data_IF_337910508058
#
_entry.id   IF_337910508058
#
_cell.length_a   1.000
_cell.length_b   1.000
_cell.length_c   1.000
_cell.angle_alpha   90.00
_cell.angle_beta   90.00
_cell.angle_gamma   90.00
#
_symmetry.space_group_name_H-M   'P 1'
#
loop_
_entity.id
_entity.type
_entity.pdbx_description
1 polymer ?
#
# COMPACT_ATOMS: atom_id res chain seq x y z
N UNK A 1 29.83 20.33 2.14
CA UNK A 1 29.45 19.65 0.67
C UNK A 1 28.64 18.45 1.10
N UNK A 2 28.90 17.74 2.15
CA UNK A 2 28.31 15.91 2.37
C UNK A 2 27.05 16.11 2.21
N UNK A 3 26.57 17.38 3.19
CA UNK A 3 24.94 16.97 3.45
C UNK A 3 24.77 17.74 2.03
N UNK A 4 24.69 18.76 1.37
CA UNK A 4 24.08 18.83 -0.12
C UNK A 4 24.24 17.26 -1.04
N UNK A 5 25.28 16.45 -0.82
CA UNK A 5 25.45 15.49 -1.23
C UNK A 5 24.36 14.07 -1.11
N UNK A 6 24.24 14.10 0.19
CA UNK A 6 23.19 13.11 1.14
C UNK A 6 21.42 13.52 0.79
N UNK A 7 21.36 14.89 0.29
CA UNK A 7 20.19 15.63 0.44
C UNK A 7 20.03 14.93 -1.28
N UNK A 8 20.97 15.23 -2.41
CA UNK A 8 20.47 14.93 -3.55
C UNK A 8 20.49 13.75 -3.73
N UNK A 9 21.10 12.74 -3.26
CA UNK A 9 20.75 11.14 -2.65
C UNK A 9 19.52 10.59 -2.57
N UNK A 10 19.22 11.23 -1.38
CA UNK A 10 17.64 11.21 -0.74
C UNK A 10 16.78 11.59 -1.82
N UNK A 11 16.50 12.69 -2.09
CA UNK A 11 15.52 13.23 -3.46
C UNK A 11 15.94 12.81 -4.59
N UNK A 12 16.40 11.82 -5.18
CA UNK A 12 16.54 11.15 -6.09
C UNK A 12 15.66 9.93 -6.32
N UNK A 13 15.40 9.30 -5.00
CA UNK A 13 14.48 8.11 -4.97
C UNK A 13 12.94 8.88 -4.25
N UNK A 14 12.60 9.65 -3.83
CA UNK A 14 11.27 10.64 -4.12
C UNK A 14 10.04 10.29 -4.61
N UNK A 15 10.31 9.25 -5.61
CA UNK A 15 8.85 9.17 -6.07
C UNK A 15 7.88 8.04 -5.29
N UNK A 16 7.53 7.89 -4.34
CA UNK A 16 6.56 7.00 -3.83
C UNK A 16 5.34 7.13 -3.89
N UNK A 17 4.40 6.32 -3.57
CA UNK A 17 3.12 6.93 -2.98
C UNK A 17 2.77 8.05 -2.82
N UNK A 18 1.71 8.72 -3.14
CA UNK A 18 0.87 10.27 -2.48
C UNK A 18 0.20 10.12 -1.62
N UNK A 19 0.04 10.02 -0.31
CA UNK A 19 -0.91 10.01 0.52
C UNK A 19 -2.05 11.18 0.76
N UNK A 20 -3.18 10.32 0.97
CA UNK A 20 -4.47 11.39 1.42
C UNK A 20 -4.91 11.10 2.57
N UNK A 21 -6.16 11.87 2.73
CA UNK A 21 -6.61 12.09 3.55
C UNK A 21 -7.64 11.03 3.42
N UNK A 22 -8.13 10.08 4.95
CA UNK A 22 -8.96 8.99 4.80
C UNK A 22 -8.17 7.95 4.09
N UNK A 23 -6.91 7.89 3.36
CA UNK A 23 -6.13 6.61 2.91
C UNK A 23 -5.81 5.35 4.29
N UNK A 24 -5.90 4.33 3.82
CA UNK A 24 -5.44 3.14 4.63
C UNK A 24 -4.05 2.93 4.15
N UNK A 25 -3.23 3.22 5.56
CA UNK A 25 -1.76 3.27 5.93
C UNK A 25 -1.56 1.52 6.68
N UNK A 26 -0.69 0.61 6.45
CA UNK A 26 0.38 0.38 7.73
C UNK A 26 1.18 1.41 8.11
N UNK A 27 1.46 1.11 9.74
CA UNK A 27 2.77 1.68 9.65
C UNK A 27 3.84 0.78 10.35
N UNK A 28 4.80 1.11 10.44
CA UNK A 28 6.07 0.42 10.31
C UNK A 28 6.32 0.39 12.06
N UNK A 29 6.51 -0.78 12.23
CA UNK A 29 7.06 -1.46 13.75
C UNK A 29 8.64 -1.76 13.98
N UNK A 30 9.55 -0.97 14.67
CA UNK A 30 11.07 -1.75 14.37
C UNK A 30 10.87 -2.61 15.08
N UNK A 31 11.92 -3.69 14.80
CA UNK A 31 12.08 -4.79 15.23
C UNK A 31 12.86 -4.50 17.20
N UNK A 32 12.30 -5.34 18.02
CA UNK A 32 12.66 -4.74 19.48
C UNK A 32 14.08 -5.88 19.55
N UNK A 33 14.89 -4.93 19.85
CA UNK A 33 16.70 -5.11 20.19
C UNK A 33 16.98 -6.63 21.00
N UNK A 34 15.54 -7.16 21.71
CA UNK A 34 16.30 -8.07 22.81
C UNK A 34 15.27 -9.00 22.04
N UNK A 35 15.87 -10.43 21.55
CA UNK A 35 16.35 -12.21 21.77
C UNK A 35 14.56 -12.30 21.41
N UNK A 36 14.18 -11.87 20.47
CA UNK A 36 12.70 -12.58 20.72
C UNK A 36 12.76 -12.85 18.86
N UNK A 37 12.60 -13.98 18.44
CA UNK A 37 12.56 -15.37 17.77
C UNK A 37 12.24 -14.45 16.21
N UNK A 38 13.19 -14.11 15.76
CA UNK A 38 12.77 -13.28 14.58
C UNK A 38 12.03 -13.44 13.22
N UNK A 39 11.44 -14.77 13.48
CA UNK A 39 10.74 -15.72 12.66
C UNK A 39 9.07 -15.36 12.55
N UNK A 40 8.47 -14.68 13.45
CA UNK A 40 7.34 -13.94 14.09
C UNK A 40 7.24 -12.78 13.89
N UNK A 41 8.26 -12.05 13.32
CA UNK A 41 8.18 -10.20 13.55
C UNK A 41 7.81 -9.66 12.51
N UNK A 42 6.45 -9.17 12.11
CA UNK A 42 5.94 -8.29 11.22
C UNK A 42 6.36 -6.98 11.04
N UNK A 43 7.21 -6.27 10.64
CA UNK A 43 7.50 -4.99 10.74
C UNK A 43 6.29 -4.09 10.10
N UNK A 44 5.37 -4.68 9.74
CA UNK A 44 3.99 -3.42 9.72
C UNK A 44 2.93 -3.88 10.26
N UNK A 45 2.63 -2.80 10.82
CA UNK A 45 1.48 -2.66 11.51
C UNK A 45 0.06 -2.22 10.92
N UNK A 46 -1.16 -3.30 11.65
CA UNK A 46 -2.39 -2.69 11.10
C UNK A 46 -3.21 -1.67 10.04
N UNK A 47 -4.25 -1.63 10.05
CA UNK A 47 -4.82 -0.68 8.85
C UNK A 47 -4.93 0.52 9.70
N UNK A 48 -4.29 1.67 9.67
CA UNK A 48 -4.34 3.60 10.23
C UNK A 48 -4.77 3.57 9.01
N UNK A 49 -5.90 4.70 9.70
CA UNK A 49 -6.22 5.94 8.65
C UNK A 49 -5.76 7.20 8.71
N UNK A 50 -5.11 7.64 8.13
CA UNK A 50 -4.90 9.37 7.67
C UNK A 50 -5.51 10.24 8.08
N UNK A 51 -5.90 11.12 9.51
CA UNK A 51 -6.62 11.76 9.71
C UNK A 51 -6.17 13.28 9.18
N UNK A 52 -5.13 13.30 9.53
CA UNK A 52 -4.43 14.91 9.02
C UNK A 52 -3.53 14.95 8.88
N UNK A 53 -2.86 15.85 8.27
CA UNK A 53 -1.19 15.90 6.85
C UNK A 53 -0.64 17.47 7.90
N UNK A 54 0.05 17.24 8.38
CA UNK A 54 0.71 18.55 9.24
C UNK A 54 2.05 19.00 8.49
N UNK A 55 2.29 18.46 7.39
CA UNK A 55 3.62 18.81 6.64
C UNK A 55 3.90 17.92 5.35
N UNK A 56 4.26 18.57 4.45
CA UNK A 56 4.58 17.16 3.51
C UNK A 56 5.22 15.61 3.61
N UNK A 57 5.90 15.90 4.53
CA UNK A 57 6.36 14.40 4.99
C UNK A 57 5.95 13.60 6.25
N UNK A 58 4.72 14.33 7.24
CA UNK A 58 4.34 13.95 8.23
C UNK A 58 2.91 13.78 8.35
N UNK A 59 2.16 13.37 8.59
CA UNK A 59 1.03 12.42 8.85
C UNK A 59 0.34 11.80 10.15
N UNK A 60 -0.88 12.41 10.51
CA UNK A 60 -1.61 12.25 11.71
C UNK A 60 -2.59 10.87 11.37
N UNK A 61 -1.94 9.15 11.95
CA UNK A 61 -2.90 8.39 12.23
C UNK A 61 -3.54 8.02 13.19
N UNK A 62 -4.79 7.66 12.77
CA UNK A 62 -5.68 6.81 14.16
C UNK A 62 -5.69 5.62 13.21
N UNK A 63 -5.62 4.68 14.78
CA UNK A 63 -5.98 3.46 15.24
C UNK A 63 -6.93 2.54 14.93
N UNK A 64 -7.27 1.32 14.12
CA UNK A 64 -8.60 0.84 13.86
C UNK A 64 -9.68 0.24 15.07
N UNK A 65 -8.75 0.36 16.61
CA UNK A 65 -9.14 -0.72 17.10
C UNK A 65 -9.78 1.04 18.49
N UNK A 66 -9.69 1.89 18.11
CA UNK A 66 -10.24 3.62 18.79
C UNK A 66 -10.15 4.49 18.26
N UNK A 67 -11.97 4.30 17.59
CA UNK A 67 -11.80 5.50 16.69
C UNK A 67 -11.57 7.06 17.53
N UNK A 68 -11.99 6.94 19.06
CA UNK A 68 -12.21 8.36 19.16
C UNK A 68 -10.64 8.54 20.18
N UNK A 69 -9.67 7.38 20.29
CA UNK A 69 -8.65 7.67 20.68
C UNK A 69 -7.24 8.47 20.13
N UNK A 70 -6.28 8.41 20.46
CA UNK A 70 -5.24 9.03 21.06
C UNK A 70 -4.39 8.79 19.44
N UNK A 71 -4.01 9.77 18.71
CA UNK A 71 -3.66 10.08 17.24
C UNK A 71 -1.70 9.95 17.57
N UNK A 72 -1.64 9.58 16.58
CA UNK A 72 -0.27 9.42 16.38
C UNK A 72 0.54 9.89 15.05
N UNK A 73 1.83 10.96 15.08
CA UNK A 73 2.34 11.72 14.23
C UNK A 73 3.35 10.67 13.67
N UNK A 74 3.64 10.48 12.44
CA UNK A 74 4.14 9.66 11.77
C UNK A 74 5.12 10.74 10.61
N UNK A 75 6.43 10.20 10.20
CA UNK A 75 7.00 10.08 8.82
C UNK A 75 6.48 9.87 7.72
N UNK A 76 6.97 9.76 6.77
CA UNK A 76 6.30 9.28 5.06
C UNK A 76 7.48 7.78 4.93
N UNK A 77 8.45 7.85 5.54
CA UNK A 77 9.28 6.87 5.01
C UNK A 77 8.76 5.76 6.59
N UNK A 78 8.15 6.03 7.33
CA UNK A 78 7.70 5.04 8.19
C UNK A 78 6.27 4.51 8.16
N UNK A 79 5.50 4.91 6.81
CA UNK A 79 4.02 4.31 5.99
C UNK A 79 4.45 3.50 4.94
N UNK A 80 3.17 2.73 4.63
CA UNK A 80 2.74 1.77 3.41
C UNK A 80 1.43 2.05 3.32
N UNK A 81 0.79 1.83 1.66
CA UNK A 81 -0.32 1.66 1.43
C UNK A 81 -0.50 0.30 2.66
N UNK A 82 -1.78 0.25 2.81
CA UNK A 82 -2.62 -0.73 3.28
C UNK A 82 -2.95 -1.84 1.74
N UNK A 83 -2.85 -2.77 1.82
CA UNK A 83 -3.65 -3.63 0.80
C UNK A 83 -5.13 -3.44 1.04
N UNK A 84 -6.10 -3.11 -0.11
CA UNK A 84 -7.15 -2.85 -0.03
C UNK A 84 -8.07 -4.67 0.50
N UNK A 85 -8.72 -4.57 1.50
CA UNK A 85 -9.39 -5.47 1.54
C UNK A 85 -10.82 -5.11 0.82
N UNK A 86 -11.21 -5.72 -0.13
CA UNK A 86 -12.27 -6.06 -0.83
C UNK A 86 -13.19 -6.93 0.49
N UNK A 87 -14.18 -6.39 0.22
CA UNK A 87 -15.30 -7.21 1.39
C UNK A 87 -15.54 -8.59 0.45
N UNK A 88 -14.46 -9.32 0.35
CA UNK A 88 -15.60 -10.41 -0.38
C UNK A 88 -15.41 -11.52 0.51
N UNK A 89 -16.79 -12.16 1.16
CA UNK A 89 -16.51 -13.19 1.76
C UNK A 89 -16.07 -14.00 1.12
N UNK A 90 -14.96 -14.87 2.00
CA UNK A 90 -14.65 -15.81 1.58
C UNK A 90 -12.67 -15.68 1.08
N UNK A 91 -12.17 -16.95 1.39
CA UNK A 91 -10.89 -17.34 1.25
C UNK A 91 -9.76 -16.29 0.97
N UNK A 92 -8.50 -16.17 2.20
CA UNK A 92 -6.95 -15.91 1.67
C UNK A 92 -6.92 -17.43 0.79
N UNK A 93 -6.20 -16.36 -0.22
CA UNK A 93 -4.99 -17.12 -0.97
C UNK A 93 -4.26 -15.36 -1.42
N UNK A 94 -2.71 -15.72 -1.19
CA UNK A 94 -1.76 -15.52 -1.64
C UNK A 94 -1.73 -15.64 -2.77
N UNK A 95 -1.39 -14.60 -3.45
CA UNK A 95 -0.20 -14.55 -4.60
C UNK A 95 -1.19 -14.83 -5.87
N UNK A 96 -2.21 -14.11 -6.85
CA UNK A 96 -2.94 -13.90 -7.37
C UNK A 96 -2.19 -13.33 -9.03
N UNK A 97 -1.09 -14.23 -9.10
CA UNK A 97 0.05 -14.01 -10.27
C UNK A 97 -0.30 -13.36 -11.37
N UNK A 98 -0.31 -12.56 -12.03
CA UNK A 98 0.13 -11.82 -13.23
C UNK A 98 -0.97 -12.77 -14.35
N UNK A 99 -2.05 -12.78 -15.13
CA UNK A 99 -2.71 -13.19 -16.09
C UNK A 99 -3.57 -11.78 -16.87
N UNK A 100 -3.17 -11.31 -17.98
CA UNK A 100 -4.58 -11.05 -18.58
C UNK A 100 -5.38 -12.05 -19.42
N UNK A 101 -6.41 -11.96 -19.11
CA UNK A 101 -7.58 -13.15 -19.50
C UNK A 101 -7.29 -13.03 -20.62
N UNK A 102 -7.40 -13.74 -21.65
CA UNK A 102 -7.43 -14.18 -23.46
C UNK A 102 -8.36 -12.73 -23.92
N UNK A 103 -8.17 -12.07 -24.86
CA UNK A 103 -8.90 -11.95 -25.82
C UNK A 103 -10.53 -12.51 -26.47
N UNK A 104 -11.54 -12.94 -26.16
CA UNK A 104 -12.30 -13.37 -26.60
C UNK A 104 -13.47 -12.30 -26.85
N UNK A 105 -13.41 -11.90 -28.04
CA UNK A 105 -14.34 -11.01 -28.49
C UNK A 105 -14.92 -11.62 -29.88
N UNK A 106 -15.93 -12.40 -29.21
CA UNK A 106 -16.96 -13.16 -29.84
C UNK A 106 -18.06 -12.63 -30.55
N UNK A 107 -18.07 -12.27 -32.34
CA UNK A 107 -19.17 -12.33 -32.97
C UNK A 107 -19.33 -10.94 -33.39
N UNK A 108 -19.44 -10.16 -34.58
CA UNK A 108 -21.20 -10.03 -35.04
C UNK A 108 -20.89 -10.31 -36.42
N UNK A 109 -21.27 -11.42 -37.55
CA UNK A 109 -22.33 -11.73 -38.74
C UNK A 109 -21.64 -11.19 -40.25
N UNK A 110 -21.35 -11.79 -40.57
CA UNK A 110 -22.86 -12.30 -42.03
C UNK A 110 -22.19 -13.02 -42.97
N UNK A 111 -22.85 -14.12 -43.25
CA UNK A 111 -22.67 -15.05 -44.64
C UNK A 111 -22.52 -14.44 -46.24
N UNK A 112 -21.60 -15.34 -46.32
CA UNK A 112 -21.27 -15.33 -48.24
C UNK A 112 -20.50 -16.47 -48.85
N UNK A 113 -21.15 -17.62 -48.89
CA UNK A 113 -20.66 -18.11 -50.52
C UNK A 113 -21.81 -18.65 -51.16
N UNK A 114 -21.85 -18.65 -52.66
CA UNK A 114 -21.52 -20.07 -52.98
C UNK A 114 -20.12 -20.40 -53.97
N UNK A 115 -19.51 -21.24 -54.33
CA UNK A 115 -19.18 -22.10 -55.19
C UNK A 115 -19.04 -21.09 -56.77
N UNK A 116 -17.94 -21.35 -57.52
CA UNK A 116 -17.59 -22.19 -58.56
C UNK A 116 -16.16 -22.56 -58.53
#
# INVERSE_FOLDING_TARGET
>A
MAQQHQKRCNDRHTVGPEYRVVDSVLRFRPRPFIIAATEFHRPWLGQYTIVYRPSANTFVLRGPQRPTAEVVIIHYNHIKPAPCRVLTPSLSLSLVLLIPSPVAQMAEITTLNPLE
#
